data_IF_497542079383
#
_entry.id   IF_497542079383
#
_cell.length_a   1.000
_cell.length_b   1.000
_cell.length_c   1.000
_cell.angle_alpha   90.00
_cell.angle_beta   90.00
_cell.angle_gamma   90.00
#
_symmetry.space_group_name_H-M   'P 1'
#
loop_
_entity.id
_entity.type
_entity.pdbx_description
1 polymer ?
#
# COMPACT_ATOMS: atom_id res chain seq x y z
N UNK A 1 12.51 3.14 -20.41
CA UNK A 1 11.72 4.64 -19.41
C UNK A 1 12.43 5.56 -20.04
N UNK A 2 11.69 7.24 -20.15
CA UNK A 2 12.10 8.19 -20.47
C UNK A 2 12.36 8.69 -18.94
N UNK A 3 13.30 9.84 -18.94
CA UNK A 3 13.48 10.36 -17.56
C UNK A 3 12.54 11.21 -16.63
N UNK A 4 11.52 11.82 -17.34
CA UNK A 4 10.20 12.54 -16.93
C UNK A 4 9.36 11.29 -15.88
N UNK A 5 9.44 10.48 -16.53
CA UNK A 5 9.09 9.05 -15.69
C UNK A 5 9.25 8.87 -14.64
N UNK A 6 10.75 8.29 -14.66
CA UNK A 6 11.51 7.98 -13.34
C UNK A 6 11.55 9.49 -12.34
N UNK A 7 11.60 10.95 -12.75
CA UNK A 7 11.08 11.84 -11.98
C UNK A 7 9.98 12.10 -11.03
N UNK A 8 8.92 11.48 -11.75
CA UNK A 8 7.49 12.19 -11.25
C UNK A 8 6.71 11.12 -11.06
N UNK A 9 6.68 9.84 -11.61
CA UNK A 9 5.86 9.10 -11.44
C UNK A 9 6.47 7.27 -10.81
N UNK A 10 7.68 7.14 -11.35
CA UNK A 10 8.10 6.23 -10.63
C UNK A 10 8.40 6.48 -8.87
N UNK A 11 8.22 7.21 -8.45
CA UNK A 11 8.27 7.36 -7.03
C UNK A 11 6.82 7.22 -6.33
N UNK A 12 6.24 7.55 -6.95
CA UNK A 12 4.28 6.84 -6.65
C UNK A 12 3.99 5.90 -6.70
N UNK A 13 4.53 5.11 -7.75
CA UNK A 13 4.00 3.52 -8.36
C UNK A 13 5.22 2.89 -7.09
N UNK A 14 6.33 3.31 -7.14
CA UNK A 14 7.24 2.51 -6.10
C UNK A 14 6.29 2.46 -4.41
N UNK A 15 6.44 4.16 -3.96
CA UNK A 15 5.18 4.44 -2.53
C UNK A 15 4.07 3.23 -2.71
N UNK A 16 3.25 3.48 -3.53
CA UNK A 16 1.83 2.63 -4.00
C UNK A 16 2.22 0.75 -4.16
N UNK A 17 3.37 0.30 -4.27
CA UNK A 17 3.30 -0.86 -4.21
C UNK A 17 4.18 -1.36 -3.33
N UNK A 18 4.54 -0.13 -2.48
CA UNK A 18 4.92 -0.78 -0.92
C UNK A 18 3.52 -0.70 -0.22
N UNK A 19 2.88 0.22 -0.33
CA UNK A 19 1.67 0.50 0.48
C UNK A 19 0.88 -0.91 0.52
N UNK A 20 0.31 -1.00 -1.12
CA UNK A 20 -0.12 -1.98 -1.22
C UNK A 20 0.60 -3.45 -0.95
N UNK A 21 0.67 -4.23 0.22
CA UNK A 21 0.71 -5.04 0.64
C UNK A 21 -0.47 -5.96 1.22
N UNK A 22 -0.25 -7.46 1.67
CA UNK A 22 -1.52 -8.44 1.98
C UNK A 22 -2.85 -7.71 2.90
N UNK A 23 -2.76 -6.77 3.37
CA UNK A 23 -3.74 -6.38 4.09
C UNK A 23 -4.67 -5.41 3.22
N UNK A 24 -4.03 -4.78 2.07
CA UNK A 24 -4.57 -4.00 0.93
C UNK A 24 -5.65 -5.58 -0.27
N UNK A 25 -4.90 -6.06 -0.38
CA UNK A 25 -5.10 -6.93 -1.27
C UNK A 25 -6.14 -7.92 -0.64
N UNK A 26 -6.45 -8.31 0.53
CA UNK A 26 -7.56 -8.66 1.51
C UNK A 26 -8.62 -7.77 1.76
N UNK A 27 -8.60 -6.49 0.98
CA UNK A 27 -9.39 -5.56 1.46
C UNK A 27 -9.78 -5.73 2.46
N UNK A 28 -9.03 -6.02 3.66
CA UNK A 28 -9.45 -5.59 5.16
C UNK A 28 -8.85 -4.38 5.93
N UNK A 29 -7.65 -4.21 5.20
CA UNK A 29 -7.28 -2.28 5.38
C UNK A 29 -8.05 -1.34 5.35
N UNK A 30 -9.09 -1.55 3.72
CA UNK A 30 -10.09 -0.80 3.51
C UNK A 30 -11.35 -0.61 4.55
N UNK A 31 -11.79 -2.07 4.55
CA UNK A 31 -12.23 -2.46 5.82
C UNK A 31 -12.71 -1.32 7.13
N UNK A 32 -11.15 -1.82 7.50
CA UNK A 32 -11.06 -1.38 8.97
C UNK A 32 -10.98 -0.09 8.90
N UNK A 33 -10.39 0.73 8.00
CA UNK A 33 -9.96 2.05 8.35
C UNK A 33 -11.12 3.13 7.35
N UNK A 34 -12.19 2.52 6.25
CA UNK A 34 -13.24 3.52 5.67
C UNK A 34 -14.03 2.84 5.53
N UNK A 35 -14.94 1.42 5.08
CA UNK A 35 -15.51 1.25 4.63
C UNK A 35 -16.76 1.26 6.34
N UNK A 36 -16.17 1.00 7.20
CA UNK A 36 -17.15 1.32 8.78
C UNK A 36 -17.31 2.26 8.74
N UNK A 37 -16.69 3.46 8.03
CA UNK A 37 -17.45 4.91 8.31
C UNK A 37 -18.55 5.55 7.96
N UNK A 38 -19.19 4.47 6.16
CA UNK A 38 -19.91 5.03 5.52
C UNK A 38 -19.18 5.52 4.25
N UNK A 39 -20.06 5.61 3.13
CA UNK A 39 -19.30 5.63 2.32
C UNK A 39 -18.77 7.32 1.70
N UNK A 40 -19.31 7.97 1.98
CA UNK A 40 -18.78 9.28 1.58
C UNK A 40 -17.49 9.55 3.23
N UNK A 41 -17.90 9.56 3.96
CA UNK A 41 -17.14 9.67 5.04
C UNK A 41 -15.44 8.34 4.92
N UNK A 42 -15.79 7.18 4.20
CA UNK A 42 -14.80 6.65 4.02
C UNK A 42 -14.16 7.15 2.59
N UNK A 43 -14.31 7.86 1.89
CA UNK A 43 -13.59 8.48 0.94
C UNK A 43 -12.82 9.91 1.44
N UNK A 44 -13.84 10.61 1.91
CA UNK A 44 -13.30 12.22 2.83
C UNK A 44 -11.90 11.49 3.87
N UNK A 45 -11.83 10.60 4.54
CA UNK A 45 -10.47 9.73 5.19
C UNK A 45 -9.30 9.48 4.11
N UNK A 46 -10.11 9.04 3.06
CA UNK A 46 -8.68 8.43 2.02
C UNK A 46 -8.01 9.63 1.68
N UNK A 47 -9.06 10.68 1.40
CA UNK A 47 -8.37 12.31 0.49
C UNK A 47 -7.14 12.68 2.09
N UNK A 48 -7.96 12.65 3.34
CA UNK A 48 -7.47 12.81 4.47
C UNK A 48 -5.69 12.13 4.22
N UNK A 49 -5.68 10.87 4.08
CA UNK A 49 -4.54 9.76 4.52
C UNK A 49 -3.75 10.30 2.35
N UNK A 50 -4.14 10.59 1.87
CA UNK A 50 -3.26 11.02 0.79
C UNK A 50 -2.65 12.20 0.79
N UNK A 51 -3.57 13.14 1.55
CA UNK A 51 -3.04 14.67 2.01
C UNK A 51 -1.69 14.29 3.18
N UNK A 52 -2.36 13.69 4.43
CA UNK A 52 -0.75 13.26 5.04
C UNK A 52 0.29 13.16 4.13
N UNK A 53 0.16 11.85 3.62
CA UNK A 53 1.38 10.99 2.59
C UNK A 53 1.71 12.10 1.97
N UNK A 54 1.11 12.67 1.18
CA UNK A 54 2.05 13.99 0.13
C UNK A 54 2.84 14.87 0.90
N UNK A 55 2.42 15.70 2.18
CA UNK A 55 3.30 15.83 3.16
C UNK A 55 4.50 15.61 3.53
N UNK A 56 3.95 14.37 4.18
CA UNK A 56 4.84 13.52 5.02
C UNK A 56 6.29 13.21 3.65
N UNK A 57 6.21 12.92 2.43
CA UNK A 57 6.73 12.11 1.48
C UNK A 57 7.31 13.90 1.22
N UNK A 58 6.56 14.53 0.67
CA UNK A 58 7.64 15.70 0.30
C UNK A 58 8.48 16.29 1.74
N UNK A 59 7.98 16.35 2.96
CA UNK A 59 9.06 16.94 3.81
C UNK A 59 10.13 15.71 4.27
N UNK A 60 10.11 14.39 3.96
CA UNK A 60 11.01 12.99 3.90
C UNK A 60 11.95 13.30 2.94
N UNK A 61 11.93 13.76 1.34
CA UNK A 61 12.74 13.98 0.25
C UNK A 61 13.39 15.03 0.47
N UNK A 62 12.75 16.13 0.98
CA UNK A 62 13.39 17.51 1.39
C UNK A 62 14.15 17.26 2.61
N UNK A 63 14.09 16.60 3.44
CA UNK A 63 15.34 16.55 4.13
C UNK A 63 16.38 15.52 3.65
N UNK A 64 15.93 14.16 3.14
CA UNK A 64 17.08 13.92 2.08
C UNK A 64 17.79 14.44 1.03
N UNK A 65 17.01 15.71 0.63
CA UNK A 65 17.72 16.33 -0.42
C UNK A 65 18.95 17.34 0.58
N UNK A 66 18.40 18.21 1.29
CA UNK A 66 19.12 18.95 2.46
C UNK A 66 20.28 18.18 3.09
N UNK A 67 20.20 17.00 3.90
CA UNK A 67 21.21 16.37 4.43
C UNK A 67 21.88 15.93 3.55
N UNK A 68 21.47 15.24 2.32
CA UNK A 68 21.92 14.35 1.32
C UNK A 68 22.39 13.21 2.30
N UNK A 69 20.94 12.87 2.61
CA UNK A 69 20.87 11.05 2.75
C UNK A 69 20.07 10.39 1.66
N UNK A 70 20.68 9.75 0.85
CA UNK A 70 20.49 9.01 -0.23
C UNK A 70 20.00 7.28 0.49
N UNK A 71 20.51 7.01 0.97
CA UNK A 71 20.77 5.81 2.02
C UNK A 71 19.39 5.49 2.89
N UNK A 72 18.81 4.32 2.96
CA UNK A 72 17.87 3.54 3.95
C UNK A 72 18.73 4.42 5.43
N UNK A 73 19.79 3.90 5.40
CA UNK A 73 19.99 3.67 6.79
C UNK A 73 20.95 5.35 7.48
N UNK A 74 21.55 5.80 6.16
CA UNK A 74 21.74 7.21 6.70
C UNK A 74 20.19 8.12 6.81
N UNK A 75 19.37 7.65 6.13
CA UNK A 75 18.23 8.73 6.30
C UNK A 75 17.72 8.29 7.67
N UNK A 76 17.44 7.05 8.00
CA UNK A 76 16.72 6.42 9.57
C UNK A 76 17.46 7.28 10.25
N UNK A 77 19.20 7.07 10.67
CA UNK A 77 20.16 7.48 11.53
C UNK A 77 19.64 9.20 11.38
N UNK A 78 19.62 9.97 10.40
CA UNK A 78 19.50 11.11 10.30
C UNK A 78 17.96 11.83 10.87
N UNK A 79 16.88 11.08 10.91
CA UNK A 79 15.48 11.31 11.07
C UNK A 79 14.92 10.97 12.54
N UNK A 80 15.73 10.16 13.16
CA UNK A 80 15.27 9.40 14.35
C UNK A 80 16.25 9.34 15.08
N UNK A 81 17.50 9.57 14.82
CA UNK A 81 19.00 9.54 16.16
C UNK A 81 19.33 8.36 16.58
N UNK A 82 19.08 8.41 17.99
CA UNK A 82 19.79 7.49 18.61
C UNK A 82 18.28 6.00 18.62
N UNK A 83 17.37 6.32 18.07
CA UNK A 83 16.10 5.80 17.97
C UNK A 83 16.26 4.51 16.43
N UNK A 84 16.74 5.02 15.63
CA UNK A 84 17.03 4.01 14.89
C UNK A 84 17.69 2.67 15.04
N UNK A 85 17.66 2.53 16.24
CA UNK A 85 17.76 1.18 16.38
C UNK A 85 16.59 0.08 16.61
N UNK A 86 15.91 1.17 17.60
CA UNK A 86 14.25 0.81 17.86
C UNK A 86 13.85 0.39 16.35
N UNK A 87 13.38 1.55 15.43
CA UNK A 87 12.83 1.33 14.30
C UNK A 87 13.30 0.23 13.26
N UNK A 88 14.68 0.04 13.32
CA UNK A 88 15.34 -1.29 12.60
C UNK A 88 14.64 -2.46 13.14
N UNK A 89 14.47 -2.87 14.23
CA UNK A 89 13.88 -4.29 14.84
C UNK A 89 12.06 -3.91 14.32
N UNK A 90 11.66 -2.82 14.73
CA UNK A 90 10.24 -3.11 14.38
C UNK A 90 9.97 -3.13 13.07
N UNK A 91 10.57 -2.46 12.09
CA UNK A 91 10.54 -2.19 10.72
C UNK A 91 10.99 -4.31 9.99
N UNK A 92 11.77 -4.77 10.56
CA UNK A 92 11.80 -6.33 10.64
C UNK A 92 11.08 -6.73 10.81
N UNK A 93 10.53 -6.76 12.23
CA UNK A 93 9.50 -7.47 12.46
C UNK A 93 8.49 -7.38 11.64
N UNK A 94 7.94 -6.31 11.23
CA UNK A 94 7.02 -5.87 10.86
C UNK A 94 7.06 -6.47 8.87
N UNK A 95 8.23 -6.31 8.33
CA UNK A 95 8.77 -7.10 7.10
C UNK A 95 8.20 -8.63 7.63
N UNK A 96 8.94 -9.64 8.12
CA UNK A 96 8.63 -10.82 8.71
C UNK A 96 6.72 -11.12 8.65
N UNK A 97 6.14 -9.69 9.62
CA UNK A 97 4.70 -10.38 9.37
C UNK A 97 3.82 -10.17 8.55
N UNK A 98 4.48 -9.16 7.34
CA UNK A 98 3.83 -8.72 5.82
C UNK A 98 4.13 -9.83 5.04
N UNK A 99 5.38 -10.61 4.92
CA UNK A 99 5.45 -11.68 4.36
C UNK A 99 4.71 -12.97 4.89
N UNK A 100 4.68 -13.11 6.01
CA UNK A 100 3.54 -14.26 6.40
C UNK A 100 2.21 -13.93 5.97
N UNK A 101 1.56 -12.99 6.21
CA UNK A 101 0.10 -12.31 5.87
C UNK A 101 0.44 -12.83 4.38
N UNK A 102 0.97 -12.07 3.44
CA UNK A 102 0.73 -11.88 2.16
C UNK A 102 0.73 -13.96 1.48
N UNK A 103 1.43 -14.38 2.01
CA UNK A 103 1.57 -15.67 2.12
C UNK A 103 0.38 -16.65 2.36
N UNK A 104 -0.33 -16.35 3.70
CA UNK A 104 -1.22 -17.23 3.83
C UNK A 104 -2.24 -16.26 3.11
N UNK A 105 -2.41 -15.22 3.02
CA UNK A 105 -3.49 -14.76 2.10
C UNK A 105 -3.69 -15.40 0.48
N UNK A 106 -2.37 -15.42 -0.16
CA UNK A 106 -2.41 -15.99 -1.87
C UNK A 106 -2.85 -17.62 -1.49
N UNK A 107 -2.07 -18.39 -0.21
CA UNK A 107 -2.82 -20.00 -0.11
C UNK A 107 -4.52 -19.84 0.40
N UNK A 108 -5.03 -18.79 0.65
CA UNK A 108 -6.30 -18.69 1.10
C UNK A 108 -7.09 -18.48 -0.58
N UNK A 109 -6.73 -17.16 -0.85
CA UNK A 109 -7.45 -17.03 -2.62
C UNK A 109 -7.11 -18.55 -3.55
N UNK A 110 -5.76 -18.93 -3.32
CA UNK A 110 -4.94 -20.10 -4.11
C UNK A 110 -6.46 -21.12 -4.22
N UNK A 111 -6.55 -21.00 -2.65
CA UNK A 111 -8.01 -22.69 -2.32
C UNK A 111 -9.34 -22.26 -3.03
N UNK A 112 -9.59 -20.97 -2.91
CA UNK A 112 -11.10 -20.21 -2.99
C UNK A 112 -11.49 -20.04 -4.26
N UNK A 113 -10.20 -19.91 -5.36
CA UNK A 113 -10.61 -19.38 -6.77
C UNK A 113 -10.10 -21.15 -7.40
N UNK A 114 -9.13 -22.05 -7.02
CA UNK A 114 -8.98 -23.15 -7.87
C UNK A 114 -9.32 -24.19 -6.82
N UNK A 115 -9.78 -24.36 -5.76
CA UNK A 115 -9.90 -25.34 -4.81
C UNK A 115 -8.60 -26.39 -4.23
N UNK A 116 -7.16 -25.56 -4.67
CA UNK A 116 -6.42 -25.99 -4.47
C UNK A 116 -5.93 -26.31 -2.76
N UNK A 117 -4.95 -26.64 -2.37
CA UNK A 117 -4.42 -26.99 -0.83
C UNK A 117 -3.81 -25.68 -0.38
N UNK A 118 -4.20 -24.81 0.08
CA UNK A 118 -3.80 -23.55 0.72
C UNK A 118 -2.10 -23.76 0.80
N UNK A 119 -2.02 -24.42 1.51
CA UNK A 119 -0.27 -25.01 1.66
C UNK A 119 0.53 -24.48 0.05
N UNK A 120 -0.11 -24.78 -1.39
CA UNK A 120 0.53 -24.90 -2.63
C UNK A 120 0.57 -23.36 -3.06
N UNK A 121 -0.59 -22.79 -2.70
CA UNK A 121 -0.56 -21.10 -2.99
C UNK A 121 0.12 -20.73 -2.67
N UNK A 122 0.40 -20.71 -1.20
CA UNK A 122 1.31 -20.12 -0.29
C UNK A 122 3.41 -20.37 -1.04
N UNK A 123 3.27 -21.55 -1.43
CA UNK A 123 4.46 -21.96 -1.29
C UNK A 123 4.84 -21.27 -2.86
N UNK A 124 3.81 -20.89 -3.56
CA UNK A 124 4.18 -20.45 -4.96
C UNK A 124 4.67 -19.14 -5.02
N UNK A 125 3.45 -18.27 -4.10
CA UNK A 125 3.78 -16.94 -3.52
C UNK A 125 5.07 -16.68 -3.21
N UNK A 126 5.65 -17.62 -2.34
CA UNK A 126 6.68 -17.38 -1.57
C UNK A 126 7.73 -17.59 -2.89
N UNK A 127 8.24 -18.86 -3.35
CA UNK A 127 8.58 -18.91 -4.82
C UNK A 127 9.34 -17.79 -5.51
N UNK A 128 7.96 -17.38 -5.93
CA UNK A 128 7.58 -16.23 -6.87
C UNK A 128 8.66 -14.96 -6.49
N UNK A 129 8.60 -14.81 -5.02
CA UNK A 129 9.05 -13.26 -4.39
C UNK A 129 10.28 -13.57 -4.17
N UNK A 130 11.00 -15.18 -3.79
CA UNK A 130 12.45 -15.70 -4.02
C UNK A 130 13.02 -15.16 -5.05
N UNK A 131 12.16 -15.62 -6.10
CA UNK A 131 13.04 -15.43 -7.53
C UNK A 131 12.94 -14.43 -7.91
N UNK A 132 12.13 -13.11 -8.03
CA UNK A 132 12.17 -11.75 -8.03
C UNK A 132 13.43 -11.35 -7.14
N UNK A 133 13.38 -11.36 -5.72
CA UNK A 133 14.30 -11.25 -4.96
C UNK A 133 15.68 -11.27 -5.87
N UNK A 134 15.99 -12.88 -6.05
CA UNK A 134 17.74 -12.88 -6.43
C UNK A 134 17.47 -12.15 -7.66
N UNK A 135 16.73 -12.03 -8.94
CA UNK A 135 17.05 -11.46 -10.24
C UNK A 135 17.59 -9.77 -10.14
N UNK A 136 17.37 -9.26 -8.84
CA UNK A 136 18.08 -7.77 -8.61
C UNK A 136 16.62 -6.71 -9.25
N UNK A 137 17.11 -5.62 -8.69
CA UNK A 137 16.39 -4.60 -8.33
C UNK A 137 15.67 -4.04 -9.71
N UNK A 138 16.40 -4.02 -11.24
CA UNK A 138 15.75 -4.08 -11.90
C UNK A 138 14.59 -4.64 -12.39
N UNK A 139 14.59 -5.92 -12.19
CA UNK A 139 13.62 -6.80 -12.73
C UNK A 139 12.23 -6.59 -11.45
N UNK A 140 12.42 -6.23 -10.69
CA UNK A 140 11.06 -6.01 -9.19
C UNK A 140 10.85 -4.49 -10.15
N UNK A 141 11.44 -3.50 -10.53
CA UNK A 141 11.10 -2.12 -11.00
C UNK A 141 9.86 -2.36 -12.10
N UNK A 142 10.59 -3.42 -12.90
CA UNK A 142 9.73 -3.78 -13.76
C UNK A 142 8.46 -4.25 -13.91
N UNK A 143 8.22 -5.15 -13.01
CA UNK A 143 7.50 -6.18 -12.50
C UNK A 143 6.39 -5.19 -11.58
N UNK A 144 7.11 -4.30 -10.77
CA UNK A 144 5.86 -3.46 -9.96
C UNK A 144 5.18 -2.30 -11.08
N UNK A 145 6.05 -1.84 -11.86
CA UNK A 145 5.48 -0.94 -13.26
C UNK A 145 4.46 -1.66 -13.28
N UNK A 146 4.92 -2.66 -14.07
CA UNK A 146 3.59 -3.23 -15.10
C UNK A 146 2.41 -3.88 -14.37
N UNK A 147 2.84 -4.04 -12.99
CA UNK A 147 1.39 -4.34 -12.28
C UNK A 147 0.39 -3.13 -11.91
N UNK A 148 1.38 -2.81 -10.99
CA UNK A 148 0.38 -1.11 -11.36
C UNK A 148 -0.42 -0.71 -12.54
N UNK A 149 0.19 -0.93 -13.42
CA UNK A 149 -0.84 -0.80 -14.77
C UNK A 149 -2.05 -1.91 -14.71
N UNK A 150 -1.43 -2.66 -14.28
CA UNK A 150 -2.32 -3.89 -14.58
C UNK A 150 -3.69 -3.77 -13.43
N UNK A 151 -2.89 -3.06 -12.33
CA UNK A 151 -4.06 -3.05 -11.17
C UNK A 151 -5.18 -1.89 -11.54
N UNK A 152 -4.31 -1.06 -11.64
CA UNK A 152 -5.18 0.52 -12.27
C UNK A 152 -6.17 0.21 -13.48
N UNK A 153 -5.83 -0.34 -14.50
CA UNK A 153 -6.71 -1.02 -15.76
C UNK A 153 -8.08 -2.30 -15.14
N UNK A 154 -7.67 -3.07 -14.40
CA UNK A 154 -8.87 -3.81 -13.53
C UNK A 154 -9.95 -3.10 -13.09
N UNK A 155 -9.56 -2.39 -11.89
CA UNK A 155 -10.38 -0.98 -11.01
C UNK A 155 -10.99 -0.41 -11.90
N UNK A 156 -10.52 -0.07 -12.67
CA UNK A 156 -11.37 1.16 -13.63
C UNK A 156 -12.47 0.52 -14.64
N UNK A 157 -12.05 -0.79 -15.42
CA UNK A 157 -12.84 -2.19 -15.69
C UNK A 157 -14.20 -2.16 -14.96
N UNK A 158 -13.90 -2.97 -13.67
CA UNK A 158 -14.81 -2.98 -12.35
C UNK A 158 -15.65 -1.94 -12.69
N UNK A 159 -15.29 -0.73 -12.13
CA UNK A 159 -16.03 0.46 -12.13
C UNK A 159 -16.50 1.07 -13.15
N UNK A 160 -16.31 0.88 -14.17
CA UNK A 160 -17.06 1.02 -15.36
C UNK A 160 -17.95 0.20 -15.78
N UNK A 161 -18.07 -1.02 -15.28
CA UNK A 161 -18.95 -2.39 -15.18
C UNK A 161 -19.82 -2.04 -14.24
N UNK A 162 -19.68 -2.05 -12.86
CA UNK A 162 -20.86 -1.31 -11.81
C UNK A 162 -21.44 -0.13 -11.62
N UNK A 163 -20.81 0.75 -11.80
CA UNK A 163 -21.72 2.00 -11.88
C UNK A 163 -22.77 2.27 -12.72
N UNK A 164 -22.83 1.64 -13.84
CA UNK A 164 -23.97 2.04 -14.70
C UNK A 164 -25.26 0.81 -14.07
N UNK A 165 -24.81 -0.28 -13.39
CA UNK A 165 -25.83 -1.25 -13.07
C UNK A 165 -26.65 -0.75 -11.96
N UNK A 166 -25.12 -0.13 -11.06
CA UNK A 166 -25.45 0.36 -9.41
C UNK A 166 -25.72 1.32 -8.82
N UNK A 167 -25.47 2.51 -10.25
CA UNK A 167 -25.58 3.92 -9.88
C UNK A 167 -26.65 4.40 -8.88
N UNK A 168 -27.93 4.25 -9.24
CA UNK A 168 -28.97 4.38 -8.49
C UNK A 168 -29.02 3.79 -6.75
N UNK A 169 -28.52 2.92 -6.61
CA UNK A 169 -28.12 2.14 -4.99
C UNK A 169 -26.66 3.05 -4.45
N UNK A 170 -25.92 3.17 -5.44
CA UNK A 170 -24.75 4.35 -5.19
C UNK A 170 -25.28 5.72 -4.69
N UNK A 171 -26.14 6.30 -5.08
CA UNK A 171 -26.46 7.54 -4.72
C UNK A 171 -27.30 7.58 -3.76
N UNK A 172 -28.08 6.60 -4.13
CA UNK A 172 -28.86 6.29 -2.17
C UNK A 172 -28.34 5.67 -1.04
N UNK A 173 -26.85 4.96 -1.16
CA UNK A 173 -26.46 4.69 -0.22
C UNK A 173 -25.22 5.89 0.10
N UNK A 174 -24.88 6.87 -0.53
CA UNK A 174 -23.70 7.50 -0.28
C UNK A 174 -24.15 8.57 0.94
N UNK A 175 -24.77 8.62 1.39
CA UNK A 175 -25.26 10.14 2.23
C UNK A 175 -25.54 8.97 3.59
N UNK A 176 -25.31 7.80 3.53
CA UNK A 176 -25.53 6.82 4.64
C UNK A 176 -23.83 6.75 5.48
N UNK A 177 -24.07 7.55 6.32
CA UNK A 177 -22.92 7.96 7.42
C UNK A 177 -22.99 7.06 8.90
N UNK A 178 -21.80 6.64 9.28
CA UNK A 178 -22.12 5.49 10.97
C UNK A 178 -22.06 7.00 11.83
N UNK A 179 -23.41 6.33 12.41
CA UNK A 179 -23.85 7.28 13.53
C UNK A 179 -22.50 8.16 14.45
N UNK A 180 -21.27 7.20 14.49
CA UNK A 180 -19.71 7.76 14.97
C UNK A 180 -18.97 7.40 14.23
N UNK A 181 -18.99 8.27 12.99
CA UNK A 181 -18.00 8.55 12.10
C UNK A 181 -17.11 9.10 12.60
N UNK A 182 -15.59 8.70 12.31
CA UNK A 182 -14.19 9.30 12.60
C UNK A 182 -13.54 9.70 11.79
N UNK A 183 -14.09 9.62 10.14
CA UNK A 183 -13.04 9.53 8.92
C UNK A 183 -12.34 10.39 9.00
N UNK A 184 -11.71 11.35 9.62
CA UNK A 184 -10.69 12.37 10.13
C UNK A 184 -9.55 11.85 10.44
N UNK A 185 -9.84 10.75 11.70
CA UNK A 185 -9.42 9.90 12.61
C UNK A 185 -8.56 8.74 11.97
N UNK A 186 -9.48 8.11 11.35
CA UNK A 186 -9.28 6.95 10.40
C UNK A 186 -8.17 6.79 9.33
N UNK A 187 -8.22 8.45 8.37
CA UNK A 187 -7.71 8.31 7.73
C UNK A 187 -6.35 9.25 8.31
N UNK A 188 -6.09 9.84 9.22
CA UNK A 188 -4.68 9.33 10.02
C UNK A 188 -4.13 8.01 10.68
N UNK A 189 -4.97 7.44 11.29
CA UNK A 189 -4.07 6.27 11.53
C UNK A 189 -3.44 5.41 10.25
N UNK A 190 -4.68 5.28 9.27
CA UNK A 190 -4.20 5.01 7.90
C UNK A 190 -2.74 5.46 7.28
N UNK A 191 -2.33 6.49 7.41
CA UNK A 191 -1.52 7.17 7.43
C UNK A 191 -0.20 7.03 7.90
N UNK A 192 -0.45 7.07 9.60
CA UNK A 192 0.32 6.74 10.57
C UNK A 192 1.07 5.88 10.66
N UNK A 193 -0.28 4.62 10.36
CA UNK A 193 -0.14 3.13 10.02
C UNK A 193 1.40 2.62 9.09
N UNK A 194 0.71 3.48 8.09
CA UNK A 194 2.00 3.14 6.59
C UNK A 194 3.34 4.33 6.96
N UNK A 195 3.49 4.88 7.74
CA UNK A 195 4.24 5.55 7.84
C UNK A 195 5.83 5.19 7.81
N UNK A 196 5.71 3.77 8.51
CA UNK A 196 7.22 3.01 8.20
C UNK A 196 7.69 2.77 6.82
N UNK A 197 7.04 3.20 5.34
CA UNK A 197 7.32 3.04 4.67
C UNK A 197 8.09 4.03 3.92
N UNK A 198 8.06 5.00 4.63
CA UNK A 198 8.89 6.31 4.22
C UNK A 198 10.70 6.37 4.25
N UNK A 199 11.35 5.42 4.84
CA UNK A 199 12.78 5.12 5.02
C UNK A 199 12.79 4.04 3.90
N UNK A 200 11.84 3.40 3.24
CA UNK A 200 12.17 2.33 2.15
C UNK A 200 12.21 3.21 0.97
N UNK A 201 11.96 4.38 1.02
CA UNK A 201 11.72 5.18 -0.36
C UNK A 201 12.76 5.96 -0.73
#
# INVERSE_FOLDING_TARGET
MGKAFQKYLLPGFVFQSIVVGGGYGTGRELVQFFLTQGPLDGYFGMLVATLIWGVILFLGFEIARRQRHFDYRTFTKGLLGRGWVAFEVLYLLSAILTIAVVGSASGELSHEMFGSAPLLGTLVAVAVVAFLAFWGSGLIERFFSLWSFLLYAVYLAMIAMVVPGFGGEIARNAAISAPDSRWLMSGLEYAAYNLAALPAM
#
